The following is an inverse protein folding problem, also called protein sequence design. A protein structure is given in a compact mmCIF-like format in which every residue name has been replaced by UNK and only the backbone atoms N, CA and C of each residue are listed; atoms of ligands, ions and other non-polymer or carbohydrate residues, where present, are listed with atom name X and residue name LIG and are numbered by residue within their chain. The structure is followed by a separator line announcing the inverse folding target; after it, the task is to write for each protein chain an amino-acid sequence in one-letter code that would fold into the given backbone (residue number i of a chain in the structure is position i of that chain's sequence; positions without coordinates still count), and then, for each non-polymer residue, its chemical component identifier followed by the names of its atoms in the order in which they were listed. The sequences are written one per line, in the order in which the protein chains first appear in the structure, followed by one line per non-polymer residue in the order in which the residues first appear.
data_IF_335838357000
#
_entry.id   IF_335838357000
#
_cell.length_a   1.000
_cell.length_b   1.000
_cell.length_c   1.000
_cell.angle_alpha   90.00
_cell.angle_beta   90.00
_cell.angle_gamma   90.00
#
_symmetry.space_group_name_H-M   'P 1'
#
loop_
_entity.id
_entity.type
_entity.pdbx_description
1 polymer ?
#
# COMPACT_ATOMS: atom_id res chain seq x y z
N UNK A 1 45.97 18.81 -10.51
CA UNK A 1 44.47 19.47 -10.62
C UNK A 1 43.38 19.06 -11.67
N UNK A 2 43.72 19.34 -13.03
CA UNK A 2 42.48 18.70 -13.58
C UNK A 2 41.51 17.82 -13.99
N UNK A 3 42.66 16.68 -13.16
CA UNK A 3 41.85 14.89 -13.46
C UNK A 3 41.13 15.12 -11.86
N UNK A 4 41.67 15.38 -10.97
CA UNK A 4 41.38 15.40 -9.55
C UNK A 4 39.81 16.60 -9.79
N UNK A 5 39.81 17.48 -9.95
CA UNK A 5 38.53 17.94 -10.53
C UNK A 5 37.20 17.48 -11.22
N UNK A 6 37.95 16.63 -12.41
CA UNK A 6 36.84 15.71 -12.82
C UNK A 6 36.37 14.50 -12.73
N UNK A 7 37.22 14.07 -11.87
CA UNK A 7 37.01 12.58 -10.52
C UNK A 7 36.01 13.36 -9.45
N UNK A 8 35.86 14.54 -9.30
CA UNK A 8 34.96 14.96 -8.21
C UNK A 8 33.22 15.78 -8.62
N UNK A 9 33.71 15.91 -9.78
CA UNK A 9 32.25 16.05 -10.76
C UNK A 9 31.34 15.34 -10.76
N UNK A 10 32.31 14.19 -11.55
CA UNK A 10 31.86 12.82 -11.72
C UNK A 10 31.28 12.03 -10.70
N UNK A 11 31.80 11.70 -9.17
CA UNK A 11 31.26 11.53 -8.01
C UNK A 11 30.33 12.16 -7.59
N UNK A 12 30.12 13.74 -7.61
CA UNK A 12 28.79 14.59 -7.51
C UNK A 12 27.54 14.01 -8.45
N UNK A 13 27.70 14.11 -9.75
CA UNK A 13 26.72 13.26 -10.27
C UNK A 13 26.28 12.46 -9.80
N UNK A 14 27.24 10.80 -9.80
CA UNK A 14 26.44 9.69 -9.60
C UNK A 14 25.90 9.84 -8.52
N UNK A 15 26.17 10.30 -7.37
CA UNK A 15 25.72 10.29 -6.09
C UNK A 15 24.34 11.36 -6.04
N UNK A 16 24.30 12.51 -6.59
CA UNK A 16 22.78 13.17 -6.82
C UNK A 16 21.91 12.06 -7.64
N UNK A 17 22.29 11.78 -8.83
CA UNK A 17 21.35 10.65 -9.48
C UNK A 17 21.24 9.62 -8.50
N UNK A 18 21.74 8.82 -7.34
CA UNK A 18 21.46 7.53 -6.80
C UNK A 18 20.50 8.33 -6.02
N UNK A 19 20.41 9.31 -5.33
CA UNK A 19 18.92 9.87 -4.63
C UNK A 19 18.06 10.33 -5.02
N UNK A 20 18.18 10.47 -6.44
CA UNK A 20 16.78 10.79 -7.06
C UNK A 20 15.87 9.70 -7.06
N UNK A 21 16.61 8.64 -7.22
CA UNK A 21 16.17 7.20 -7.40
C UNK A 21 15.83 6.61 -6.24
N UNK A 22 15.41 7.03 -5.08
CA UNK A 22 15.31 6.67 -3.87
C UNK A 22 14.35 7.41 -3.60
N UNK A 23 12.82 7.18 -3.82
CA UNK A 23 11.56 7.61 -3.50
C UNK A 23 11.98 6.95 -1.95
N UNK A 24 11.36 8.11 -1.40
CA UNK A 24 11.00 7.39 0.23
C UNK A 24 9.58 7.15 0.31
N UNK A 25 9.61 5.91 0.84
CA UNK A 25 8.22 5.13 1.08
C UNK A 25 7.16 6.11 2.10
N UNK A 26 6.51 6.68 1.08
CA UNK A 26 5.69 7.56 1.83
C UNK A 26 5.36 6.74 3.22
N UNK A 27 5.37 8.02 4.09
CA UNK A 27 4.27 7.12 5.57
C UNK A 27 2.72 7.00 5.68
N UNK A 28 2.49 6.79 4.29
CA UNK A 28 1.03 6.57 4.13
C UNK A 28 0.71 5.03 3.97
N UNK A 29 0.29 4.45 4.82
CA UNK A 29 0.06 3.14 4.81
C UNK A 29 -1.79 2.96 3.93
N UNK A 30 -2.23 1.90 3.71
CA UNK A 30 -3.41 1.62 2.54
C UNK A 30 -4.40 2.10 3.41
N UNK A 31 -5.15 3.44 2.90
CA UNK A 31 -6.26 3.28 3.92
C UNK A 31 -7.30 2.37 3.27
N UNK A 32 -8.52 1.87 3.82
CA UNK A 32 -9.32 0.77 3.89
C UNK A 32 -10.68 2.28 3.27
N UNK A 33 -11.19 2.28 2.28
CA UNK A 33 -12.14 3.51 1.79
C UNK A 33 -13.10 2.75 1.28
N UNK A 34 -14.39 2.40 1.73
CA UNK A 34 -15.84 2.10 1.24
C UNK A 34 -16.09 2.35 -0.13
N UNK A 35 -16.24 1.56 -0.87
CA UNK A 35 -17.25 1.52 -2.00
C UNK A 35 -18.37 1.12 -2.84
N UNK A 36 -19.34 1.51 -3.33
CA UNK A 36 -19.99 0.73 -3.50
C UNK A 36 -20.56 -0.45 -3.98
N UNK A 37 -21.37 -1.36 -3.29
CA UNK A 37 -22.00 -2.67 -4.04
C UNK A 37 -20.73 -3.57 -2.90
N UNK A 38 -20.57 -3.52 -1.83
CA UNK A 38 -19.92 -4.16 -0.89
C UNK A 38 -18.58 -4.06 -1.23
N UNK A 39 -18.02 -3.49 -1.67
CA UNK A 39 -16.54 -3.12 -2.08
C UNK A 39 -15.76 -2.83 -0.96
N UNK A 40 -14.25 -2.79 -0.59
CA UNK A 40 -13.06 -1.60 0.08
C UNK A 40 -11.78 -1.51 -0.89
N UNK A 41 -11.63 -0.44 -1.44
CA UNK A 41 -10.69 0.05 -1.60
C UNK A 41 -9.43 0.23 -1.05
N UNK A 42 -8.46 0.13 -1.04
CA UNK A 42 -7.20 0.06 -0.45
C UNK A 42 -5.98 0.68 -1.45
N UNK A 43 -5.84 2.45 -1.38
CA UNK A 43 -4.98 3.32 -2.37
C UNK A 43 -3.56 3.02 -1.98
N UNK A 44 -2.48 2.63 -2.93
CA UNK A 44 -1.40 2.36 -2.85
C UNK A 44 -0.21 3.47 -3.02
N UNK A 45 0.53 3.73 -2.59
CA UNK A 45 1.57 4.93 -3.00
C UNK A 45 2.07 4.53 -3.86
N UNK A 46 2.55 5.33 -5.15
CA UNK A 46 3.63 4.87 -6.28
C UNK A 46 4.75 4.83 -5.71
N UNK A 47 5.12 3.50 -6.57
CA UNK A 47 6.34 3.03 -5.84
C UNK A 47 6.66 1.96 -4.92
N UNK A 48 5.68 1.75 -4.31
CA UNK A 48 5.38 0.96 -2.35
C UNK A 48 4.56 -0.16 -3.08
N UNK A 49 5.08 -1.22 -3.18
CA UNK A 49 4.64 -2.82 -2.77
C UNK A 49 3.63 -3.04 -1.46
N UNK A 50 2.46 -3.19 -1.38
CA UNK A 50 1.49 -3.84 -0.35
C UNK A 50 1.12 -4.96 -0.47
N UNK A 51 0.79 -6.04 0.26
CA UNK A 51 0.10 -6.84 0.18
C UNK A 51 -1.07 -7.31 1.59
N UNK A 52 -2.46 -7.45 1.02
CA UNK A 52 -3.09 -6.41 2.10
C UNK A 52 -3.87 -8.04 2.07
N UNK A 53 -4.86 -8.42 3.56
CA UNK A 53 -5.97 -9.18 3.62
C UNK A 53 -7.01 -8.45 4.71
N UNK A 54 -8.19 -8.59 4.07
CA UNK A 54 -9.12 -8.61 4.97
C UNK A 54 -10.58 -9.41 5.58
N UNK A 55 -10.85 -9.53 6.87
CA UNK A 55 -11.89 -10.54 7.27
C UNK A 55 -12.68 -9.86 7.94
N UNK A 56 -14.13 -10.25 7.73
CA UNK A 56 -15.29 -9.42 8.71
C UNK A 56 -15.81 -11.17 9.46
N UNK A 57 -16.12 -10.79 10.74
CA UNK A 57 -16.71 -11.79 11.76
C UNK A 57 -18.21 -11.44 11.61
N UNK A 58 -19.03 -10.96 10.89
CA UNK A 58 -20.64 -10.29 11.05
C UNK A 58 -21.00 -11.82 10.69
N UNK A 59 -22.50 -12.28 11.95
CA UNK A 59 -22.76 -13.21 11.42
C UNK A 59 -23.74 -12.60 9.92
N UNK A 60 -24.25 -13.98 8.80
CA UNK A 60 -23.89 -15.18 9.35
C UNK A 60 -22.57 -16.23 9.05
N UNK A 61 -21.54 -15.55 8.48
CA UNK A 61 -20.91 -16.15 7.81
C UNK A 61 -19.47 -15.68 7.80
N UNK A 62 -18.23 -15.94 8.42
CA UNK A 62 -16.87 -15.31 8.79
C UNK A 62 -16.18 -15.25 6.91
N UNK A 63 -16.41 -14.03 6.58
CA UNK A 63 -15.55 -13.55 5.46
C UNK A 63 -14.63 -13.08 5.49
N UNK A 64 -13.48 -13.49 4.74
CA UNK A 64 -12.12 -13.38 3.99
C UNK A 64 -12.69 -12.60 2.47
N UNK A 65 -11.26 -11.80 2.52
CA UNK A 65 -10.82 -11.26 1.22
C UNK A 65 -10.73 -12.30 0.21
N UNK A 66 -11.05 -11.92 -1.23
CA UNK A 66 -10.69 -12.76 -2.35
C UNK A 66 -9.37 -13.18 -2.51
N UNK A 67 -8.70 -14.31 -2.15
CA UNK A 67 -7.17 -14.25 -1.91
C UNK A 67 -6.92 -13.78 -0.69
N UNK A 68 -6.69 -14.64 0.03
CA UNK A 68 -5.68 -14.69 1.56
C UNK A 68 -4.80 -13.59 1.64
N UNK A 69 -4.23 -13.12 0.76
CA UNK A 69 -3.67 -12.09 0.41
C UNK A 69 -3.45 -11.30 -1.02
N UNK A 70 -3.94 -9.99 -0.94
CA UNK A 70 -3.96 -9.13 -2.24
C UNK A 70 -2.53 -8.45 -2.40
N UNK A 71 -1.81 -8.36 -3.33
CA UNK A 71 -0.37 -8.04 -3.48
C UNK A 71 -0.90 -6.93 -4.84
N UNK A 72 -0.24 -5.81 -4.62
CA UNK A 72 0.08 -4.49 -5.46
C UNK A 72 1.07 -3.98 -5.56
N UNK A 73 1.22 -3.39 -6.49
CA UNK A 73 2.48 -2.30 -6.68
C UNK A 73 1.82 -0.81 -7.24
N UNK A 74 1.71 -0.10 -6.17
CA UNK A 74 1.29 1.59 -6.38
C UNK A 74 1.76 2.26 -7.96
N UNK A 75 0.88 2.80 -8.77
CA UNK A 75 -0.86 3.69 -7.77
C UNK A 75 -1.89 2.60 -7.81
N UNK A 76 -1.77 1.01 -8.07
CA UNK A 76 -2.81 -0.06 -8.54
C UNK A 76 -3.45 0.37 -7.52
N UNK A 77 -4.91 0.48 -7.30
CA UNK A 77 -5.61 0.01 -5.85
C UNK A 77 -5.99 -1.54 -5.50
N UNK A 78 -5.79 -1.87 -4.18
CA UNK A 78 -6.46 -3.09 -4.11
C UNK A 78 -7.76 -2.96 -3.86
N UNK A 79 -8.38 -4.10 -4.51
CA UNK A 79 -10.18 -4.37 -4.43
C UNK A 79 -10.77 -5.10 -3.60
N UNK A 80 -11.41 -5.33 -2.39
CA UNK A 80 -11.65 -6.38 -1.46
C UNK A 80 -13.44 -6.07 -1.71
N UNK A 81 -14.22 -8.01 -1.89
CA UNK A 81 -14.62 -7.85 -1.23
C UNK A 81 -16.01 -8.04 -0.97
N UNK A 82 -16.83 -7.69 -0.23
CA UNK A 82 -17.66 -8.61 0.96
C UNK A 82 -19.19 -8.50 0.97
N UNK A 83 -19.80 -8.62 1.93
CA UNK A 83 -21.17 -8.53 1.97
C UNK A 83 -21.34 -7.12 2.06
N UNK A 84 -22.43 -6.39 1.25
CA UNK A 84 -22.81 -5.01 1.30
C UNK A 84 -23.10 -4.75 3.17
N UNK A 85 -22.30 -3.61 3.52
CA UNK A 85 -22.48 -3.28 4.79
C UNK A 85 -21.71 -3.80 5.96
N UNK A 86 -21.07 -5.04 5.34
CA UNK A 86 -20.22 -5.94 6.41
C UNK A 86 -19.35 -4.87 7.23
N UNK A 87 -19.31 -5.32 8.64
CA UNK A 87 -18.03 -5.24 9.31
C UNK A 87 -16.48 -6.16 8.88
N UNK A 88 -15.64 -4.96 7.82
CA UNK A 88 -14.51 -4.95 7.86
C UNK A 88 -13.37 -4.82 8.38
N UNK A 89 -12.53 -5.58 9.14
CA UNK A 89 -11.35 -5.60 9.46
C UNK A 89 -10.21 -6.12 8.24
N UNK A 90 -8.80 -5.00 8.11
CA UNK A 90 -8.09 -4.93 6.83
C UNK A 90 -6.78 -4.90 7.65
N UNK A 91 -5.95 -5.56 7.54
CA UNK A 91 -4.17 -5.43 7.75
C UNK A 91 -3.43 -5.87 6.44
N UNK A 92 -2.32 -4.91 6.21
CA UNK A 92 -2.06 -4.98 5.65
C UNK A 92 -0.08 -4.85 5.46
N UNK A 93 0.77 -5.15 4.54
CA UNK A 93 2.18 -5.26 5.23
C UNK A 93 2.99 -4.62 3.46
N UNK A 94 4.02 -4.17 4.05
CA UNK A 94 4.40 -3.51 2.65
C UNK A 94 6.24 -2.87 3.06
N UNK A 95 6.45 -2.11 1.56
CA UNK A 95 7.31 -1.44 1.34
C UNK A 95 7.22 -0.01 2.35
N UNK A 96 6.29 0.31 2.22
CA UNK A 96 5.89 2.10 2.72
C UNK A 96 5.58 2.02 4.69
N UNK A 97 6.11 3.34 5.28
CA UNK A 97 6.11 2.79 6.51
C UNK A 97 4.70 3.38 6.86
N UNK A 98 4.35 2.50 8.18
CA UNK A 98 4.64 1.83 8.86
C UNK A 98 4.65 0.46 8.10
N UNK A 99 5.71 -0.68 8.00
CA UNK A 99 5.85 -1.66 7.23
C UNK A 99 4.59 -2.80 7.88
N UNK A 100 4.21 -2.98 8.61
CA UNK A 100 3.02 -3.59 8.89
C UNK A 100 1.82 -2.29 9.23
N UNK A 101 0.46 -2.57 8.41
CA UNK A 101 -0.16 -1.49 9.13
C UNK A 101 -1.74 -2.59 9.83
N UNK A 102 -2.43 -2.32 10.66
CA UNK A 102 -3.61 -2.21 11.07
C UNK A 102 -4.79 -1.20 11.03
N UNK A 103 -5.79 -1.41 9.99
CA UNK A 103 -6.37 -1.07 9.44
C UNK A 103 -7.63 -0.67 11.23
N UNK A 104 -8.44 0.47 11.02
CA UNK A 104 -9.68 0.28 11.29
C UNK A 104 -10.71 -0.82 11.42
N UNK A 105 -11.87 -1.11 11.85
CA UNK A 105 -13.07 -1.61 11.42
C UNK A 105 -13.63 -0.96 10.43
N UNK A 106 -14.05 -0.99 9.02
CA UNK A 106 -14.84 -0.30 8.26
C UNK A 106 -16.05 -0.91 7.55
N UNK A 107 -16.96 -0.27 7.17
CA UNK A 107 -17.91 -0.93 6.71
C UNK A 107 -17.94 -0.70 5.20
N UNK A 108 -17.96 -2.28 4.59
CA UNK A 108 -18.14 -2.12 3.24
C UNK A 108 -19.42 -2.00 2.73
N UNK A 109 -19.63 -0.84 1.40
CA UNK A 109 -19.67 0.13 0.85
C UNK A 109 -21.86 -0.44 0.53
N UNK A 110 -22.24 0.33 0.30
CA UNK A 110 -24.46 -0.55 0.31
C UNK A 110 -24.18 0.20 -1.03
#
# INVERSE_FOLDING_TARGET
MKLTLRIAILMAAVSACGTLGMQAASATPPIPTPEPGGVIRLDIAPGEWWSCNAASLQPPFYQVSPGIYQYSLGPNPIYMRFTPGADVWTTCHGTGAPFIYYGPIVKAGW
#
